data_IF_841732072710
#
_entry.id   IF_841732072710
#
_cell.length_a   1.000
_cell.length_b   1.000
_cell.length_c   1.000
_cell.angle_alpha   90.00
_cell.angle_beta   90.00
_cell.angle_gamma   90.00
#
_symmetry.space_group_name_H-M   'P 1'
#
loop_
_entity.id
_entity.type
_entity.pdbx_description
1 polymer ?
#
# COMPACT_ATOMS: atom_id res chain seq x y z
N UNK A 1 13.98 1.53 2.47
CA UNK A 1 13.56 0.68 1.71
C UNK A 1 11.97 1.69 1.53
N UNK A 2 11.38 1.25 0.36
CA UNK A 2 10.20 2.15 -0.18
C UNK A 2 8.85 0.90 -0.56
N UNK A 3 7.65 1.65 -0.52
CA UNK A 3 6.56 -0.34 -0.69
C UNK A 3 6.24 0.18 -2.23
N UNK A 4 6.40 0.91 -3.38
CA UNK A 4 6.94 0.51 -4.47
C UNK A 4 8.47 -0.67 -4.54
N UNK A 5 9.46 -0.44 -4.27
CA UNK A 5 10.37 -0.91 -4.08
C UNK A 5 10.18 -2.43 -4.11
N UNK A 6 9.60 -2.20 -2.78
CA UNK A 6 9.45 -4.03 -1.80
C UNK A 6 8.52 -4.57 -2.92
N UNK A 7 7.36 -3.82 -3.71
CA UNK A 7 6.20 -4.37 -4.61
C UNK A 7 7.37 -5.19 -5.84
N UNK A 8 8.23 -4.59 -6.43
CA UNK A 8 8.87 -4.81 -7.62
C UNK A 8 9.94 -6.21 -7.32
N UNK A 9 10.35 -6.09 -5.70
CA UNK A 9 11.33 -7.19 -6.01
C UNK A 9 10.64 -8.65 -5.39
N UNK A 10 9.27 -8.51 -5.52
CA UNK A 10 8.40 -10.12 -5.68
C UNK A 10 9.22 -10.47 -7.12
N UNK A 11 9.24 -9.86 -8.15
CA UNK A 11 8.88 -10.26 -9.44
C UNK A 11 11.05 -10.49 -9.87
N UNK A 12 11.64 -9.36 -9.42
CA UNK A 12 13.10 -9.45 -10.11
C UNK A 12 14.20 -8.74 -8.89
N UNK A 13 14.71 -9.27 -8.76
CA UNK A 13 16.72 -9.38 -7.73
C UNK A 13 17.17 -7.86 -8.30
N UNK A 14 16.98 -7.42 -9.28
CA UNK A 14 17.28 -6.48 -10.54
C UNK A 14 16.95 -5.32 -10.10
N UNK A 15 17.91 -4.32 -9.09
CA UNK A 15 17.39 -3.10 -8.33
C UNK A 15 16.28 -2.07 -9.02
N UNK A 16 17.05 -1.64 -9.96
CA UNK A 16 16.36 -0.62 -11.65
C UNK A 16 14.97 -1.67 -11.54
N UNK A 17 15.30 -2.59 -12.35
CA UNK A 17 13.45 -3.28 -12.73
C UNK A 17 12.73 -3.46 -11.91
N UNK A 18 13.12 -4.10 -10.33
CA UNK A 18 12.40 -3.69 -9.23
C UNK A 18 11.12 -2.37 -8.77
N UNK A 19 12.55 -1.35 -9.14
CA UNK A 19 11.81 0.28 -8.60
C UNK A 19 10.83 0.23 -10.05
N UNK A 20 11.06 0.08 -11.48
CA UNK A 20 10.34 0.51 -12.79
C UNK A 20 8.85 -0.41 -12.10
N UNK A 21 9.01 -1.94 -12.25
CA UNK A 21 7.98 -2.79 -11.97
C UNK A 21 7.02 -2.07 -10.76
N UNK A 22 8.02 -2.10 -9.60
CA UNK A 22 6.80 -1.92 -7.95
C UNK A 22 6.09 0.12 -8.35
N UNK A 23 6.87 0.71 -9.14
CA UNK A 23 6.02 1.78 -9.18
C UNK A 23 4.94 1.76 -10.00
N UNK A 24 4.92 0.31 -11.41
CA UNK A 24 3.92 0.59 -12.28
C UNK A 24 2.78 -0.30 -11.21
N UNK A 25 3.24 -1.55 -10.88
CA UNK A 25 2.58 -2.47 -9.58
C UNK A 25 1.41 -1.42 -8.62
N UNK A 26 2.46 -0.16 -7.89
CA UNK A 26 1.74 0.47 -7.07
C UNK A 26 0.30 1.82 -7.34
N UNK A 27 1.42 2.30 -8.70
CA UNK A 27 -0.29 2.87 -9.47
C UNK A 27 -1.25 2.30 -10.01
N UNK A 28 -0.81 0.54 -10.32
CA UNK A 28 -2.40 0.06 -10.65
C UNK A 28 -2.88 -0.21 -9.62
N UNK A 29 -2.21 -0.68 -8.38
CA UNK A 29 -3.04 -1.00 -7.03
C UNK A 29 -3.69 0.34 -6.83
N UNK A 30 -3.55 1.59 -7.23
CA UNK A 30 -4.08 2.55 -6.76
C UNK A 30 -5.38 3.19 -7.51
N UNK A 31 -5.03 2.32 -8.84
CA UNK A 31 -6.25 2.35 -9.41
C UNK A 31 -7.66 1.41 -8.71
N UNK A 32 -6.68 0.12 -8.84
CA UNK A 32 -7.55 -0.97 -8.22
C UNK A 32 -8.40 -0.07 -6.74
N UNK A 33 -8.07 0.43 -6.17
CA UNK A 33 -8.46 0.97 -4.13
C UNK A 33 -9.20 2.14 -4.86
N UNK A 34 -8.86 2.96 -5.85
CA UNK A 34 -9.84 4.39 -6.16
C UNK A 34 -11.57 3.23 -7.28
N UNK A 35 -11.65 2.42 -8.09
CA UNK A 35 -12.40 1.86 -8.25
C UNK A 35 -13.19 1.40 -6.85
N UNK A 36 -12.27 0.41 -5.77
CA UNK A 36 -13.32 -0.06 -4.66
C UNK A 36 -13.64 1.01 -4.01
N UNK A 37 -13.03 2.19 -3.44
CA UNK A 37 -13.65 3.75 -2.95
C UNK A 37 -14.54 3.95 -4.01
N UNK A 38 -14.93 4.11 -4.99
CA UNK A 38 -16.36 4.31 -5.91
C UNK A 38 -17.11 3.31 -6.40
N UNK A 39 -16.64 2.31 -5.68
CA UNK A 39 -18.24 1.30 -5.62
C UNK A 39 -18.95 1.19 -4.22
N UNK A 40 -18.11 1.63 -3.03
CA UNK A 40 -18.68 2.01 -1.75
C UNK A 40 -19.42 3.23 -1.66
N UNK A 41 -18.85 4.17 -2.40
CA UNK A 41 -19.11 5.31 -2.59
C UNK A 41 -21.17 5.46 -3.28
N UNK A 42 -21.12 4.58 -4.30
CA UNK A 42 -21.62 4.23 -4.70
C UNK A 42 -23.19 3.83 -3.72
N UNK A 43 -22.85 2.42 -3.06
CA UNK A 43 -23.44 1.76 -2.35
C UNK A 43 -23.96 2.16 -0.89
N UNK A 44 -23.50 3.73 -0.61
CA UNK A 44 -23.70 3.89 0.34
C UNK A 44 -24.57 5.35 0.16
N UNK A 45 -24.22 5.69 -1.18
CA UNK A 45 -25.20 7.17 -2.18
C UNK A 45 -24.34 8.48 -1.36
N UNK A 46 -23.20 8.63 -0.71
CA UNK A 46 -22.32 9.32 -0.52
C UNK A 46 -20.83 9.77 -1.41
N UNK A 47 -20.78 10.53 -1.52
CA UNK A 47 -18.84 10.84 -2.13
C UNK A 47 -18.69 12.53 -1.16
N UNK A 48 -17.51 12.18 -1.57
CA UNK A 48 -16.93 14.02 -0.98
C UNK A 48 -15.59 13.92 -0.63
N UNK A 49 -14.64 14.64 -0.42
CA UNK A 49 -13.35 15.27 -0.17
C UNK A 49 -12.96 14.42 1.59
N UNK A 50 -13.91 14.60 2.22
CA UNK A 50 -14.08 14.71 3.53
C UNK A 50 -13.84 13.07 3.74
N UNK A 51 -14.92 12.46 3.22
CA UNK A 51 -15.20 10.87 3.02
C UNK A 51 -14.20 10.34 2.54
N UNK A 52 -13.35 10.58 1.66
CA UNK A 52 -12.38 9.77 1.03
C UNK A 52 -11.19 10.26 1.70
N UNK A 53 -11.06 11.47 2.00
CA UNK A 53 -9.64 11.36 3.42
C UNK A 53 -9.96 10.27 4.50
N UNK A 54 -10.90 9.80 4.72
CA UNK A 54 -11.65 9.44 5.96
C UNK A 54 -11.27 7.16 5.67
N UNK A 55 -11.69 7.34 4.22
CA UNK A 55 -11.47 6.01 3.23
C UNK A 55 -9.51 6.03 3.46
N UNK A 56 -8.66 6.74 3.03
CA UNK A 56 -7.66 6.94 2.95
C UNK A 56 -6.97 6.82 3.91
N UNK A 57 -7.51 7.22 5.28
CA UNK A 57 -6.96 7.28 6.48
C UNK A 57 -7.01 5.61 6.44
N UNK A 58 -7.82 5.06 6.98
CA UNK A 58 -8.27 3.78 7.02
C UNK A 58 -7.72 2.71 6.38
N UNK A 59 -7.36 2.96 5.09
CA UNK A 59 -6.67 2.65 3.88
C UNK A 59 -4.89 2.47 3.80
N UNK A 60 -4.70 3.40 4.41
CA UNK A 60 -3.04 3.86 5.00
C UNK A 60 -2.64 3.45 6.14
N UNK A 61 -3.67 3.04 7.28
CA UNK A 61 -3.17 2.24 8.52
C UNK A 61 -3.31 0.86 8.04
N UNK A 62 -4.72 0.43 7.21
CA UNK A 62 -4.33 -0.68 6.85
C UNK A 62 -3.11 -1.57 6.04
N UNK A 63 -2.81 -0.58 5.19
CA UNK A 63 -1.54 -0.79 4.83
C UNK A 63 -0.30 -0.96 5.35
N UNK A 64 -0.07 -0.05 6.07
CA UNK A 64 1.16 0.01 7.26
C UNK A 64 1.17 -1.06 8.10
N UNK A 65 -0.03 -1.81 8.51
CA UNK A 65 -0.16 -2.82 9.30
C UNK A 65 -0.32 -4.23 9.03
N UNK A 66 -1.66 -4.78 8.11
CA UNK A 66 -2.24 -6.06 8.17
C UNK A 66 -1.50 -6.45 7.26
N UNK A 67 -1.33 -5.04 5.56
CA UNK A 67 -1.54 -5.60 4.26
C UNK A 67 -0.01 -5.65 3.82
N UNK A 68 1.16 -5.44 4.50
CA UNK A 68 2.88 -5.15 4.45
C UNK A 68 3.26 -6.33 5.10
N UNK A 69 2.18 -6.21 6.24
CA UNK A 69 2.98 -7.36 7.41
C UNK A 69 2.28 -8.82 7.36
N UNK A 70 0.99 -9.04 7.14
CA UNK A 70 0.51 -10.16 7.13
C UNK A 70 0.02 -10.69 5.72
N UNK A 71 -0.55 -10.04 4.93
CA UNK A 71 -1.08 -10.38 3.43
C UNK A 71 0.35 -10.70 2.69
N UNK A 72 1.14 -9.35 2.32
CA UNK A 72 1.45 -9.51 1.72
C UNK A 72 3.30 -10.14 1.76
N UNK A 73 3.79 -11.13 2.93
CA UNK A 73 4.52 -11.97 3.16
C UNK A 73 4.43 -13.16 2.62
N UNK A 74 2.90 -13.65 3.22
CA UNK A 74 2.08 -14.45 2.14
C UNK A 74 2.38 -15.09 0.83
N UNK A 75 2.97 -13.73 0.23
CA UNK A 75 2.59 -13.64 -1.39
C UNK A 75 3.91 -13.67 -2.06
N UNK A 76 4.26 -12.57 -1.35
CA UNK A 76 6.06 -12.45 -1.70
C UNK A 76 7.01 -13.76 -1.49
N UNK A 77 7.78 -13.93 -2.56
CA UNK A 77 8.44 -15.08 -2.60
C UNK A 77 10.03 -15.05 -1.85
N UNK A 78 10.40 -13.57 -1.36
CA UNK A 78 11.57 -12.73 -0.84
C UNK A 78 11.37 -12.51 -0.02
N UNK A 79 9.93 -12.50 1.01
CA UNK A 79 9.90 -11.99 2.31
C UNK A 79 9.83 -12.96 3.18
N UNK A 80 10.79 -12.87 4.32
CA UNK A 80 10.50 -13.35 6.02
C UNK A 80 9.22 -13.65 6.32
N UNK A 81 9.19 -14.46 6.88
CA UNK A 81 7.60 -14.68 7.79
C UNK A 81 8.03 -15.14 9.18
N UNK A 82 7.62 -15.01 10.55
CA UNK A 82 7.98 -15.31 11.54
C UNK A 82 8.47 -16.60 12.08
N UNK A 83 7.64 -17.89 11.20
CA UNK A 83 7.69 -19.18 10.73
C UNK A 83 9.61 -19.29 9.78
N UNK A 84 9.77 -18.34 9.22
CA UNK A 84 10.62 -18.70 8.13
C UNK A 84 12.08 -18.97 9.13
N UNK A 85 12.87 -19.92 8.73
CA UNK A 85 14.18 -20.34 9.45
C UNK A 85 15.11 -19.25 8.97
N UNK A 86 16.09 -19.68 10.30
CA UNK A 86 17.90 -19.16 10.12
C UNK A 86 18.25 -18.91 8.79
N UNK A 87 17.96 -20.16 8.20
CA UNK A 87 18.47 -20.47 7.12
C UNK A 87 19.00 -19.99 5.85
N UNK A 88 17.56 -19.47 5.79
CA UNK A 88 17.44 -18.76 4.53
C UNK A 88 18.06 -17.54 4.19
N UNK A 89 18.96 -17.81 3.25
CA UNK A 89 19.54 -16.74 2.75
C UNK A 89 19.11 -15.66 1.89
N UNK A 90 18.78 -14.42 2.13
CA UNK A 90 18.42 -13.21 1.03
C UNK A 90 16.99 -12.97 1.17
N UNK A 91 16.57 -13.11 2.51
CA UNK A 91 15.05 -12.70 2.54
C UNK A 91 15.07 -11.11 2.76
N UNK A 92 13.80 -10.90 2.44
CA UNK A 92 13.63 -9.28 2.48
C UNK A 92 12.98 -8.94 4.09
N UNK A 93 13.42 -8.39 5.23
CA UNK A 93 13.05 -7.83 6.23
C UNK A 93 11.71 -7.37 6.05
N UNK A 94 10.32 -7.74 6.78
CA UNK A 94 9.08 -7.11 6.89
C UNK A 94 9.53 -5.64 7.20
N UNK A 95 8.39 -4.88 6.53
CA UNK A 95 8.31 -3.44 7.23
C UNK A 95 8.30 -2.77 8.45
N UNK A 96 7.32 -4.27 8.82
CA UNK A 96 7.45 -4.05 10.55
C UNK A 96 6.36 -3.25 10.83
N UNK A 97 5.90 -3.31 12.25
CA UNK A 97 4.13 -2.84 12.58
C UNK A 97 4.19 -0.71 12.41
N UNK A 98 3.51 -0.49 11.68
CA UNK A 98 3.75 0.87 10.92
C UNK A 98 4.57 1.14 9.99
N UNK A 99 5.48 -0.18 9.23
CA UNK A 99 6.56 0.08 8.33
C UNK A 99 7.63 0.89 9.71
N UNK A 100 7.87 0.68 10.45
CA UNK A 100 9.04 1.75 11.09
C UNK A 100 10.51 1.00 11.03
N UNK A 101 10.54 -0.23 9.93
CA UNK A 101 12.10 -0.66 9.94
C UNK A 101 12.13 0.33 8.34
N UNK A 102 11.51 0.58 8.03
CA UNK A 102 11.82 1.73 6.57
C UNK A 102 12.28 3.30 7.16
N UNK A 103 12.26 3.21 8.07
CA UNK A 103 12.41 4.37 8.89
C UNK A 103 11.53 5.33 10.31
N UNK A 104 11.63 6.28 10.73
CA UNK A 104 10.38 6.38 11.96
C UNK A 104 9.46 8.16 10.81
N UNK A 105 10.11 8.17 9.71
CA UNK A 105 8.84 9.15 9.20
C UNK A 105 7.95 8.46 8.28
N UNK A 106 8.42 6.85 7.77
CA UNK A 106 7.94 6.21 6.65
C UNK A 106 5.83 5.98 6.68
N UNK A 107 5.16 6.01 8.36
CA UNK A 107 4.09 5.95 8.73
C UNK A 107 3.38 7.28 8.15
N UNK A 108 4.19 8.05 8.73
CA UNK A 108 3.46 9.36 8.45
C UNK A 108 3.29 9.82 7.21
N UNK A 109 4.55 9.76 5.99
CA UNK A 109 4.50 9.65 4.80
C UNK A 109 3.43 8.61 4.06
N UNK A 110 3.07 7.52 4.51
CA UNK A 110 2.24 6.88 4.10
C UNK A 110 0.77 7.46 4.34
N UNK A 111 0.81 7.53 5.28
CA UNK A 111 -0.81 7.89 5.98
C UNK A 111 -1.18 8.81 5.18
N UNK A 112 -0.41 9.64 5.00
CA UNK A 112 -0.75 11.13 3.88
C UNK A 112 -1.16 10.76 2.97
N UNK A 113 -0.05 9.97 1.93
CA UNK A 113 -0.26 9.64 0.77
C UNK A 113 -1.38 8.38 0.95
N UNK A 114 -2.12 8.02 1.48
CA UNK A 114 -3.45 7.47 1.17
C UNK A 114 -4.44 8.51 1.73
N UNK A 115 -4.27 9.48 2.18
CA UNK A 115 -5.39 10.89 2.75
C UNK A 115 -5.67 11.32 1.89
N UNK A 116 -4.62 11.87 0.68
CA UNK A 116 -4.58 12.99 0.01
C UNK A 116 -4.81 11.66 -1.57
N UNK A 117 -4.73 10.52 -1.54
CA UNK A 117 -5.47 9.72 -2.65
C UNK A 117 -6.82 9.75 -2.75
N UNK A 118 -7.18 9.21 -1.15
CA UNK A 118 -8.85 9.07 -1.04
C UNK A 118 -9.38 10.56 -0.93
N UNK A 119 -9.00 11.26 -0.45
CA UNK A 119 -9.57 13.09 -0.62
C UNK A 119 -9.54 13.16 -2.36
N UNK A 120 -8.74 13.34 -2.69
CA UNK A 120 -9.01 13.17 -4.13
C UNK A 120 -9.85 12.26 -5.35
N UNK A 121 -9.88 10.93 -4.81
CA UNK A 121 -11.17 9.79 -5.45
C UNK A 121 -12.44 10.15 -4.97
N UNK A 122 -12.42 11.24 -3.84
CA UNK A 122 -13.49 10.95 -3.30
C UNK A 122 -14.29 12.38 -3.58
N UNK A 123 -13.28 13.14 -3.49
CA UNK A 123 -13.54 14.73 -4.54
C UNK A 123 -14.36 14.49 -5.70
N UNK A 124 -13.45 13.84 -6.64
CA UNK A 124 -13.63 12.99 -8.09
C UNK A 124 -15.10 13.07 -8.47
N UNK A 125 -15.26 11.53 -7.41
CA UNK A 125 -16.59 11.17 -7.21
C UNK A 125 -17.66 11.98 -7.31
N UNK A 126 -17.46 13.46 -5.91
CA UNK A 126 -18.45 14.27 -5.97
C UNK A 126 -18.74 14.91 -7.09
N UNK A 127 -17.97 15.74 -7.70
CA UNK A 127 -18.06 16.20 -9.18
C UNK A 127 -18.67 15.75 -10.20
N UNK A 128 -18.49 14.41 -10.08
CA UNK A 128 -18.53 13.52 -11.54
C UNK A 128 -20.55 13.28 -11.46
N UNK A 129 -20.97 13.30 -10.12
CA UNK A 129 -22.16 12.50 -9.69
C UNK A 129 -23.01 13.86 -9.40
#
# INVERSE_FOLDING_TARGET
MDLPFLLGTAFTADRTRAKALGYGLHFIAGIVFALGYYAIFLAINQSGWWLGSIFGLVHGLFAATALVNVLLPLVHPRMGTPSTGANSAAMLEPPGFLMLNYGPQTPLVNVLAHIAHGTIVGGFVHLAG
#
